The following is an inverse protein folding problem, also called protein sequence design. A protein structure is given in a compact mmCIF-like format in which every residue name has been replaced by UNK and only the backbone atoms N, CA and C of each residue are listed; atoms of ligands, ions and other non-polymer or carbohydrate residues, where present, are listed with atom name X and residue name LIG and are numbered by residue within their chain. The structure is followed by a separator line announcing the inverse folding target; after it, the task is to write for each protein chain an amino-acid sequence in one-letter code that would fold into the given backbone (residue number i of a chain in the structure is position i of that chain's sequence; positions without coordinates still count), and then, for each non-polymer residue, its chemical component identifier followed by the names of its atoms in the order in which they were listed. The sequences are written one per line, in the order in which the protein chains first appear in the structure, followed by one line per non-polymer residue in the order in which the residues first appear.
data_IF_406419357226
#
_entry.id   IF_406419357226
#
_cell.length_a   1.000
_cell.length_b   1.000
_cell.length_c   1.000
_cell.angle_alpha   90.00
_cell.angle_beta   90.00
_cell.angle_gamma   90.00
#
_symmetry.space_group_name_H-M   'P 1'
#
loop_
_entity.id
_entity.type
_entity.pdbx_description
1 polymer ?
#
# COMPACT_ATOMS: atom_id res chain seq x y z
N UNK A 1 -23.72 0.03 5.85
CA UNK A 1 -23.75 0.08 4.31
C UNK A 1 -22.29 1.04 3.80
N UNK A 2 -21.76 1.67 4.71
CA UNK A 2 -20.62 2.29 3.99
C UNK A 2 -18.94 1.40 3.87
N UNK A 3 -19.26 0.35 4.17
CA UNK A 3 -18.20 -0.61 4.27
C UNK A 3 -18.22 -0.65 2.98
N UNK A 4 -19.32 -1.57 2.59
CA UNK A 4 -19.58 -2.32 0.85
C UNK A 4 -19.46 -1.14 -0.13
N UNK A 5 -19.63 -0.03 0.06
CA UNK A 5 -19.44 0.99 -0.81
C UNK A 5 -17.74 1.68 -1.05
N UNK A 6 -17.27 1.08 0.26
CA UNK A 6 -15.91 1.03 0.08
C UNK A 6 -14.71 0.58 -0.86
N UNK A 7 -15.25 -0.93 0.11
CA UNK A 7 -14.58 -2.12 -0.77
C UNK A 7 -14.65 -2.08 -2.28
N UNK A 8 -16.17 -2.01 -2.68
CA UNK A 8 -16.29 -2.07 -4.64
C UNK A 8 -15.53 -0.81 -5.15
N UNK A 9 -15.38 0.53 -4.64
CA UNK A 9 -14.57 0.96 -4.86
C UNK A 9 -12.56 0.80 -5.07
N UNK A 10 -12.66 -0.11 -3.93
CA UNK A 10 -10.93 -0.47 -4.35
C UNK A 10 -11.02 -1.43 -5.10
N UNK A 11 -12.06 -2.57 -5.20
CA UNK A 11 -12.31 -3.53 -6.50
C UNK A 11 -12.19 -3.19 -8.05
N UNK A 12 -12.88 -1.87 -8.23
CA UNK A 12 -12.81 -0.74 -9.32
C UNK A 12 -11.40 -0.65 -9.30
N UNK A 13 -10.42 0.31 -8.25
CA UNK A 13 -9.74 0.86 -8.24
C UNK A 13 -8.25 -0.22 -8.50
N UNK A 14 -8.22 -1.56 -7.95
CA UNK A 14 -7.18 -2.32 -8.37
C UNK A 14 -7.06 -3.41 -9.52
N UNK A 15 -8.46 -2.66 -10.11
CA UNK A 15 -8.90 -3.64 -11.58
C UNK A 15 -8.31 -2.85 -12.34
N UNK A 16 -8.41 -1.46 -12.54
CA UNK A 16 -8.43 -0.31 -13.56
C UNK A 16 -7.12 -0.61 -13.70
N UNK A 17 -6.17 -0.01 -12.67
CA UNK A 17 -4.64 0.19 -12.72
C UNK A 17 -3.09 -0.81 -12.80
N UNK A 18 -3.37 -1.99 -12.14
CA UNK A 18 -2.53 -3.37 -12.20
C UNK A 18 -1.22 -2.49 -11.08
N UNK A 19 -1.89 -2.39 -10.25
CA UNK A 19 -1.05 -0.88 -9.04
C UNK A 19 -0.27 -2.23 -8.10
N UNK A 20 0.85 -2.27 -8.41
CA UNK A 20 1.92 -3.05 -7.85
C UNK A 20 2.03 -2.26 -6.55
N UNK A 21 3.00 -3.05 -5.63
CA UNK A 21 3.40 -2.54 -4.36
C UNK A 21 3.89 -1.53 -4.23
N UNK A 22 4.67 -0.40 -5.15
CA UNK A 22 5.35 0.86 -5.26
C UNK A 22 3.66 2.23 -5.31
N UNK A 23 2.92 1.62 -6.46
CA UNK A 23 1.85 2.33 -6.26
C UNK A 23 0.72 2.81 -5.30
N UNK A 24 0.59 1.52 -4.60
CA UNK A 24 0.12 1.32 -3.47
C UNK A 24 0.52 2.30 -2.26
N UNK A 25 2.21 2.32 -1.80
CA UNK A 25 2.95 3.06 -1.02
C UNK A 25 2.65 4.64 -1.72
N UNK A 26 2.60 4.73 -2.52
CA UNK A 26 2.49 6.22 -3.14
C UNK A 26 1.15 6.89 -2.71
N UNK A 27 -0.04 6.17 -2.89
CA UNK A 27 -1.23 6.34 -2.51
C UNK A 27 -1.72 6.39 -1.43
N UNK A 28 -0.94 5.42 -0.32
CA UNK A 28 -1.18 5.56 0.82
C UNK A 28 -0.44 6.81 1.80
N UNK A 29 0.85 6.84 1.18
CA UNK A 29 1.94 8.42 1.66
C UNK A 29 0.67 9.82 1.17
N UNK A 30 0.19 9.89 0.27
CA UNK A 30 -0.93 11.04 -0.22
C UNK A 30 -2.15 10.91 0.88
N UNK A 31 -2.70 9.59 0.53
CA UNK A 31 -3.79 9.97 1.87
C UNK A 31 -3.31 9.89 3.29
N UNK A 32 -2.07 9.50 3.19
CA UNK A 32 -2.21 9.47 5.14
C UNK A 32 -1.16 11.05 5.15
N UNK A 33 -0.73 11.71 4.10
CA UNK A 33 -0.58 13.23 4.52
C UNK A 33 -1.69 14.25 4.39
N UNK A 34 -2.83 13.67 3.50
CA UNK A 34 -4.12 14.72 3.33
C UNK A 34 -4.99 14.49 4.70
N UNK A 35 -4.57 13.44 5.67
CA UNK A 35 -5.42 13.12 6.70
C UNK A 35 -5.90 13.93 7.63
N UNK A 36 -6.94 14.16 8.34
CA UNK A 36 -7.58 15.06 8.85
C UNK A 36 -7.59 14.78 10.66
N UNK A 37 -7.73 13.57 10.54
CA UNK A 37 -7.95 12.81 11.73
C UNK A 37 -6.79 11.84 12.48
N UNK A 38 -6.36 11.65 13.33
CA UNK A 38 -4.85 11.09 13.83
C UNK A 38 -3.52 11.44 12.86
N UNK A 39 -3.45 12.55 12.61
CA UNK A 39 -2.58 13.00 12.01
C UNK A 39 -1.19 12.87 12.01
N UNK A 40 -0.82 12.37 13.28
CA UNK A 40 0.50 12.13 13.44
C UNK A 40 0.64 10.50 13.43
N UNK A 41 -0.30 9.90 13.73
CA UNK A 41 -0.21 8.28 13.30
C UNK A 41 -0.05 7.58 11.64
N UNK A 42 -0.88 9.13 11.27
CA UNK A 42 -1.10 8.73 9.71
C UNK A 42 0.10 9.14 8.92
N UNK A 43 0.58 10.10 9.98
CA UNK A 43 2.20 10.63 9.09
C UNK A 43 3.64 9.62 9.36
N UNK A 44 3.61 9.00 10.95
CA UNK A 44 4.88 7.98 11.28
C UNK A 44 4.10 6.97 9.97
N UNK A 45 2.83 6.22 9.61
CA UNK A 45 2.43 5.92 8.86
C UNK A 45 3.42 5.39 7.24
N UNK A 46 2.64 6.87 6.80
CA UNK A 46 3.83 7.53 5.88
C UNK A 46 4.47 7.43 5.53
N UNK A 47 5.58 7.56 6.87
CA UNK A 47 7.21 7.41 6.84
C UNK A 47 7.61 5.99 6.78
N UNK A 48 6.72 5.70 7.38
CA UNK A 48 7.15 3.51 7.56
C UNK A 48 7.22 3.21 6.22
N UNK A 49 5.97 3.28 5.35
CA UNK A 49 5.72 2.62 4.35
C UNK A 49 6.50 3.09 3.28
N UNK A 50 7.43 4.64 2.96
CA UNK A 50 7.79 4.83 2.38
C UNK A 50 9.20 4.42 2.25
N UNK A 51 9.34 4.05 3.38
CA UNK A 51 10.96 3.26 3.61
C UNK A 51 10.70 2.15 3.07
N UNK A 52 9.52 0.91 3.73
CA UNK A 52 9.27 -0.39 2.99
C UNK A 52 9.56 0.21 1.20
N UNK A 53 8.53 1.18 0.68
CA UNK A 53 8.86 1.28 -0.92
C UNK A 53 10.35 1.08 -1.48
N UNK A 54 11.17 2.48 -0.61
CA UNK A 54 12.53 1.72 -1.00
C UNK A 54 13.41 0.72 -0.77
N UNK A 55 13.33 0.16 0.08
CA UNK A 55 13.66 -1.55 0.36
C UNK A 55 13.11 -1.94 -0.92
N UNK A 56 11.90 -2.15 -0.99
CA UNK A 56 11.28 -3.03 -2.19
C UNK A 56 11.59 -2.81 -3.61
N UNK A 57 11.84 -0.95 -4.08
CA UNK A 57 13.01 -1.12 -4.93
C UNK A 57 14.27 -1.60 -5.31
N UNK A 58 14.85 -1.45 -3.83
CA UNK A 58 16.00 -2.28 -3.93
C UNK A 58 16.03 -3.74 -3.98
N UNK A 59 15.36 -3.97 -3.62
CA UNK A 59 14.56 -5.75 -3.84
C UNK A 59 15.02 -6.08 -5.04
N UNK A 60 13.82 -5.54 -5.87
CA UNK A 60 13.19 -5.53 -7.28
C UNK A 60 14.76 -5.50 -7.99
N UNK A 61 15.72 -5.24 -7.48
CA UNK A 61 16.92 -4.96 -8.47
C UNK A 61 18.15 -6.07 -8.12
N UNK A 62 17.89 -6.71 -7.40
CA UNK A 62 18.39 -8.33 -7.07
C UNK A 62 17.37 -9.53 -7.38
N UNK A 63 17.65 -10.64 -7.67
CA UNK A 63 17.93 -11.76 -8.30
C UNK A 63 17.14 -12.36 -7.30
N UNK A 64 16.68 -11.69 -6.51
CA UNK A 64 16.22 -12.40 -5.15
C UNK A 64 14.11 -12.80 -5.53
N UNK A 65 13.98 -11.81 -6.08
CA UNK A 65 12.78 -11.75 -6.63
C UNK A 65 11.81 -12.69 -7.42
N UNK A 66 12.78 -13.69 -7.76
CA UNK A 66 12.52 -14.87 -8.41
C UNK A 66 12.44 -16.06 -7.61
N UNK A 67 12.89 -16.10 -6.61
CA UNK A 67 12.79 -16.65 -5.08
C UNK A 67 11.04 -16.83 -4.60
N UNK A 68 10.05 -18.22 -4.66
CA UNK A 68 8.93 -17.30 -4.18
C UNK A 68 9.36 -17.19 -2.43
N UNK A 69 10.38 -17.86 -1.90
CA UNK A 69 10.61 -17.31 -0.23
C UNK A 69 10.43 -15.95 -0.44
N UNK A 70 10.86 -15.09 -1.27
CA UNK A 70 10.71 -13.55 -1.16
C UNK A 70 9.82 -13.22 -1.92
N UNK A 71 9.17 -13.69 -3.14
CA UNK A 71 7.90 -12.93 -3.83
C UNK A 71 6.76 -12.92 -2.90
N UNK A 72 6.62 -14.72 -2.00
CA UNK A 72 4.77 -14.80 -1.79
C UNK A 72 5.18 -13.62 -0.07
N UNK A 73 6.13 -13.21 0.25
CA UNK A 73 5.92 -12.29 1.69
C UNK A 73 5.30 -10.76 0.60
N UNK A 74 6.18 -10.58 -0.36
CA UNK A 74 5.84 -9.21 -1.32
C UNK A 74 4.61 -9.01 -1.58
N UNK A 75 4.29 -9.89 -2.32
CA UNK A 75 2.50 -10.13 -2.31
C UNK A 75 1.79 -10.16 -1.41
N UNK A 76 1.97 -10.98 -0.05
CA UNK A 76 1.31 -10.61 0.93
C UNK A 76 1.34 -8.88 1.41
N UNK A 77 2.52 -8.26 1.54
CA UNK A 77 2.41 -7.43 1.85
C UNK A 77 1.68 -5.71 0.97
N UNK A 78 1.82 -6.26 -0.83
CA UNK A 78 0.59 -5.35 -1.17
C UNK A 78 -0.48 -5.99 -0.83
N UNK A 79 -1.17 -6.76 -0.16
CA UNK A 79 -2.58 -6.93 0.48
C UNK A 79 -2.84 -6.13 1.51
N UNK A 80 -2.09 -6.29 2.25
CA UNK A 80 -1.64 -5.32 3.49
C UNK A 80 -1.78 -3.90 2.85
N UNK A 81 -0.91 -3.58 2.42
CA UNK A 81 -0.88 -1.99 1.66
C UNK A 81 -2.36 -1.44 1.20
N UNK A 82 -3.01 -2.31 0.40
CA UNK A 82 -4.23 -2.27 0.25
C UNK A 82 -5.09 -2.12 1.07
N UNK A 83 -5.39 -2.63 2.23
CA UNK A 83 -6.07 -2.44 3.20
C UNK A 83 -5.68 -1.71 4.23
N UNK A 84 -4.23 -0.75 4.06
CA UNK A 84 -3.72 0.07 5.04
C UNK A 84 -4.56 1.47 4.53
N UNK A 85 -4.40 1.02 2.82
CA UNK A 85 -4.91 2.58 2.05
C UNK A 85 -6.32 3.14 2.43
N UNK A 86 -7.43 1.73 2.40
CA UNK A 86 -8.42 1.78 2.86
C UNK A 86 -9.09 2.28 4.01
N UNK A 87 -8.02 2.16 5.02
CA UNK A 87 -8.53 2.38 6.43
C UNK A 87 -7.77 3.71 6.68
N UNK A 88 -6.96 4.41 5.76
CA UNK A 88 -6.93 5.96 5.81
C UNK A 88 -7.76 7.02 5.42
N UNK A 89 -8.76 5.83 4.15
CA UNK A 89 -9.38 6.68 3.43
C UNK A 89 -10.91 6.63 3.95
N UNK A 90 -11.11 5.83 4.86
CA UNK A 90 -12.54 5.45 5.65
C UNK A 90 -12.81 6.94 6.50
#
# INVERSE_FOLDING_TARGET
MALWNGLGQVANIAQLAGVDAYGLIKMIVEAAQTAKRNRETCQQLARRVKMIGDLLQQLQRTELMQHPETRNPVEQLEETLRQTYMLIKS
#
